data_IF_126697306390
#
_entry.id   IF_126697306390
#
_cell.length_a   1.000
_cell.length_b   1.000
_cell.length_c   1.000
_cell.angle_alpha   90.00
_cell.angle_beta   90.00
_cell.angle_gamma   90.00
#
_symmetry.space_group_name_H-M   'P 1'
#
loop_
_entity.id
_entity.type
_entity.pdbx_description
1 polymer ?
#
# COMPACT_ATOMS: atom_id res chain seq x y z
N UNK A 1 -8.35 -66.83 -36.14
CA UNK A 1 -8.21 -65.87 -34.94
C UNK A 1 -8.00 -64.42 -35.01
N UNK A 2 -9.29 -63.64 -34.75
CA UNK A 2 -9.08 -62.39 -34.68
C UNK A 2 -8.97 -61.52 -33.34
N UNK A 3 -7.39 -61.48 -33.22
CA UNK A 3 -7.14 -60.26 -31.84
C UNK A 3 -7.39 -59.21 -32.13
N UNK A 4 -8.49 -58.47 -31.04
CA UNK A 4 -9.37 -57.74 -30.51
C UNK A 4 -8.59 -57.09 -30.14
N UNK A 5 -7.93 -55.63 -30.29
CA UNK A 5 -6.97 -54.58 -30.02
C UNK A 5 -8.02 -53.84 -28.73
N UNK A 6 -7.83 -53.54 -27.15
CA UNK A 6 -8.88 -52.78 -26.55
C UNK A 6 -7.72 -51.51 -26.45
N UNK A 7 -7.89 -50.60 -27.40
CA UNK A 7 -7.31 -48.81 -26.92
C UNK A 7 -7.81 -48.63 -25.57
N UNK A 8 -7.17 -48.40 -24.57
CA UNK A 8 -7.56 -47.76 -23.73
C UNK A 8 -6.94 -46.54 -23.77
N UNK A 9 -8.70 -45.12 -23.37
CA UNK A 9 -8.01 -43.94 -24.09
C UNK A 9 -8.02 -43.49 -22.01
N UNK A 10 -6.90 -42.53 -21.58
CA UNK A 10 -6.74 -42.37 -20.47
C UNK A 10 -6.95 -40.85 -20.38
N UNK A 11 -8.28 -40.64 -20.04
CA UNK A 11 -8.67 -38.96 -20.32
C UNK A 11 -7.95 -38.30 -19.19
N UNK A 12 -6.76 -37.82 -19.08
CA UNK A 12 -6.44 -36.79 -18.14
C UNK A 12 -7.00 -35.96 -18.16
N UNK A 13 -8.06 -35.62 -16.99
CA UNK A 13 -8.57 -34.39 -16.91
C UNK A 13 -7.42 -33.43 -15.78
N UNK A 14 -6.99 -32.35 -16.74
CA UNK A 14 -6.20 -31.43 -16.68
C UNK A 14 -7.44 -30.31 -15.17
N UNK A 15 -7.41 -30.97 -14.06
CA UNK A 15 -8.24 -29.80 -13.28
C UNK A 15 -7.66 -28.47 -13.67
N UNK A 16 -8.11 -27.02 -14.80
CA UNK A 16 -7.89 -26.00 -14.20
C UNK A 16 -8.17 -25.64 -13.18
N UNK A 17 -7.31 -25.96 -12.25
CA UNK A 17 -7.75 -24.80 -11.27
C UNK A 17 -7.37 -23.18 -11.20
N UNK A 18 -8.98 -22.74 -10.76
CA UNK A 18 -9.47 -21.51 -11.02
C UNK A 18 -8.28 -20.77 -10.14
N UNK A 19 -7.21 -19.20 -10.45
CA UNK A 19 -6.91 -18.78 -9.61
C UNK A 19 -7.69 -18.45 -8.67
N UNK A 20 -6.99 -18.60 -7.38
CA UNK A 20 -8.16 -18.24 -6.05
C UNK A 20 -8.44 -17.09 -6.42
N UNK A 21 -9.00 -15.65 -6.05
CA UNK A 21 -9.55 -14.32 -5.96
C UNK A 21 -9.29 -14.35 -4.85
N UNK A 22 -8.61 -12.81 -4.77
CA UNK A 22 -8.19 -11.74 -3.42
C UNK A 22 -9.48 -12.03 -2.97
N UNK A 23 -9.34 -12.10 -1.41
CA UNK A 23 -10.55 -12.04 -0.46
C UNK A 23 -9.87 -11.23 0.97
N UNK A 24 -11.04 -9.54 1.05
CA UNK A 24 -10.72 -9.51 2.01
C UNK A 24 -10.54 -9.76 3.47
N UNK A 25 -9.31 -9.93 4.08
CA UNK A 25 -8.79 -10.46 5.80
C UNK A 25 -8.88 -9.23 6.52
N UNK A 26 -8.70 -8.22 6.42
CA UNK A 26 -9.07 -6.98 6.89
C UNK A 26 -9.32 -5.50 6.51
N UNK A 27 -10.06 -4.78 6.94
CA UNK A 27 -9.94 -3.37 7.05
C UNK A 27 -9.87 -2.58 7.96
N UNK A 28 -9.30 -1.42 7.68
CA UNK A 28 -9.52 -0.15 8.45
C UNK A 28 -9.86 0.86 8.05
N UNK A 29 -10.95 1.05 8.52
CA UNK A 29 -11.92 2.80 8.02
C UNK A 29 -11.90 4.28 8.74
N UNK A 30 -11.06 3.79 10.09
CA UNK A 30 -10.55 4.75 11.12
C UNK A 30 -12.10 5.56 11.73
N UNK A 31 -13.56 5.15 11.76
CA UNK A 31 -14.48 5.59 12.03
C UNK A 31 -14.71 5.59 13.30
N UNK A 32 -13.93 4.98 14.08
CA UNK A 32 -14.06 4.67 15.70
C UNK A 32 -13.74 6.27 16.43
N UNK A 33 -13.89 6.42 17.17
CA UNK A 33 -13.77 7.66 18.25
C UNK A 33 -12.01 7.90 18.32
N UNK A 34 -11.32 6.62 18.32
CA UNK A 34 -10.05 6.90 19.01
C UNK A 34 -9.25 5.71 18.35
N UNK A 35 -7.52 5.69 18.02
CA UNK A 35 -7.01 4.57 16.93
C UNK A 35 -6.98 3.75 18.13
N UNK A 36 -7.47 2.55 17.29
CA UNK A 36 -7.22 1.27 17.92
C UNK A 36 -5.49 0.96 18.43
N UNK A 37 -6.03 1.29 19.76
CA UNK A 37 -3.95 0.99 20.10
C UNK A 37 -3.82 -0.77 20.68
N UNK A 38 -5.25 -1.56 20.60
CA UNK A 38 -4.77 -3.31 19.75
C UNK A 38 -4.06 -3.02 18.26
N UNK A 39 -4.06 -2.67 17.95
CA UNK A 39 -3.33 -2.28 16.25
C UNK A 39 -2.27 -1.49 16.32
N UNK A 40 -2.70 -0.64 16.39
CA UNK A 40 -1.75 0.88 16.35
C UNK A 40 -1.01 1.20 17.61
N UNK A 41 0.45 1.72 17.37
CA UNK A 41 1.06 2.39 18.03
C UNK A 41 1.47 3.73 17.58
N UNK A 42 1.38 4.73 18.39
CA UNK A 42 2.04 5.95 18.32
C UNK A 42 2.94 6.19 18.33
N UNK A 43 3.76 6.35 17.20
CA UNK A 43 5.37 6.62 17.87
C UNK A 43 5.91 7.83 18.65
N UNK A 44 6.42 8.61 19.71
CA UNK A 44 6.78 9.21 20.49
C UNK A 44 8.39 8.98 20.63
N UNK A 45 8.95 10.76 19.03
CA UNK A 45 10.80 10.18 19.11
C UNK A 45 10.85 11.47 18.51
N UNK A 46 12.07 11.77 18.83
CA UNK A 46 12.91 12.91 18.51
C UNK A 46 14.26 12.63 17.41
N UNK A 47 13.90 11.67 17.40
CA UNK A 47 15.66 10.92 16.84
C UNK A 47 16.02 10.92 15.39
N UNK A 48 15.37 11.65 14.93
CA UNK A 48 15.19 12.15 13.16
C UNK A 48 15.22 10.74 12.49
N UNK A 49 14.78 9.66 12.79
CA UNK A 49 13.94 8.76 11.45
C UNK A 49 15.31 7.89 10.66
N UNK A 50 16.56 8.25 11.63
CA UNK A 50 17.82 7.82 11.00
C UNK A 50 18.23 8.58 9.41
N UNK A 51 17.41 9.54 9.45
CA UNK A 51 17.30 10.88 8.08
C UNK A 51 17.64 11.79 8.18
N UNK A 52 18.01 12.45 9.95
CA UNK A 52 17.93 13.66 9.97
C UNK A 52 16.86 14.25 10.18
N UNK A 53 15.60 13.81 10.28
CA UNK A 53 14.42 14.29 10.05
C UNK A 53 14.28 15.59 11.22
N UNK A 54 13.26 16.35 11.18
CA UNK A 54 13.48 17.95 11.46
C UNK A 54 12.53 17.60 13.38
N UNK A 55 11.37 16.60 13.22
CA UNK A 55 10.25 16.94 13.92
C UNK A 55 10.69 16.57 15.33
N UNK A 56 9.48 16.72 15.83
CA UNK A 56 9.01 15.59 17.19
C UNK A 56 8.25 14.83 17.04
N UNK A 57 8.07 13.51 16.53
CA UNK A 57 6.69 12.27 16.20
C UNK A 57 6.63 12.82 17.66
N UNK A 58 4.56 12.93 18.31
CA UNK A 58 4.00 12.74 19.17
C UNK A 58 2.78 12.90 18.86
N UNK A 59 1.80 12.71 19.91
CA UNK A 59 0.69 12.11 20.03
C UNK A 59 -0.31 13.13 19.23
N UNK A 60 -0.03 14.43 19.61
CA UNK A 60 -0.77 15.17 19.02
C UNK A 60 -0.44 15.73 17.19
N UNK A 61 0.04 14.74 16.99
CA UNK A 61 0.27 14.70 15.51
C UNK A 61 -0.11 13.65 14.67
N UNK A 62 -1.32 13.12 15.88
CA UNK A 62 -2.11 11.75 15.39
C UNK A 62 -3.31 12.00 15.97
N UNK A 63 -4.42 12.09 14.86
CA UNK A 63 -5.89 11.87 15.07
C UNK A 63 -6.90 11.37 13.93
N UNK A 64 -8.18 10.71 14.88
CA UNK A 64 -8.65 10.26 14.16
C UNK A 64 -9.81 11.56 13.39
N UNK A 65 -10.35 11.58 12.33
CA UNK A 65 -11.36 13.14 12.11
C UNK A 65 -12.05 13.38 10.86
N UNK A 66 -12.63 14.34 10.62
CA UNK A 66 -13.01 14.44 8.76
C UNK A 66 -12.34 14.79 7.70
N UNK A 67 -12.64 14.66 7.27
CA UNK A 67 -11.31 15.00 5.74
C UNK A 67 -12.43 16.18 5.46
N UNK A 68 -12.19 17.70 5.55
CA UNK A 68 -13.09 18.38 5.43
C UNK A 68 -13.74 18.59 3.56
N UNK A 69 -12.79 17.93 2.96
CA UNK A 69 -13.13 18.04 1.50
C UNK A 69 -14.48 17.32 0.64
N UNK A 70 -14.05 15.73 1.86
CA UNK A 70 -15.22 14.89 1.41
C UNK A 70 -15.91 14.15 2.47
N UNK A 71 -16.09 14.84 3.41
CA UNK A 71 -16.60 14.27 4.31
C UNK A 71 -16.38 12.85 5.07
N UNK A 72 -14.98 12.32 5.14
CA UNK A 72 -14.55 10.73 4.73
C UNK A 72 -13.75 11.24 6.23
N UNK A 73 -14.55 10.01 7.01
CA UNK A 73 -13.31 9.44 8.36
C UNK A 73 -12.55 9.51 7.92
N UNK A 74 -11.16 9.65 8.49
CA UNK A 74 -9.80 9.29 8.20
C UNK A 74 -8.87 9.84 9.35
N UNK A 75 -7.77 8.55 9.57
CA UNK A 75 -6.21 8.60 10.20
C UNK A 75 -5.97 9.89 9.93
N UNK A 76 -5.42 11.12 10.84
CA UNK A 76 -4.95 12.54 10.32
C UNK A 76 -3.51 12.66 10.72
N UNK A 77 -2.51 12.72 9.99
CA UNK A 77 -0.91 12.99 10.68
C UNK A 77 -0.72 14.35 10.49
N UNK A 78 -0.57 14.99 11.13
CA UNK A 78 -0.51 16.74 11.11
C UNK A 78 0.81 16.80 11.31
N UNK A 79 1.31 17.46 10.69
CA UNK A 79 2.76 18.17 10.55
C UNK A 79 2.50 19.95 10.63
N UNK A 80 3.40 20.12 11.77
CA UNK A 80 3.15 21.78 12.77
C UNK A 80 4.69 22.57 12.66
N UNK A 81 4.30 23.51 12.64
CA UNK A 81 5.65 24.21 12.67
C UNK A 81 5.30 24.91 14.36
N UNK A 82 6.04 24.47 15.65
CA UNK A 82 5.90 25.15 16.33
C UNK A 82 7.22 24.41 17.01
N UNK A 83 7.27 24.87 18.44
CA UNK A 83 8.31 24.37 19.31
C UNK A 83 7.90 23.42 19.91
N UNK A 84 8.35 22.28 20.44
CA UNK A 84 7.70 21.40 20.92
C UNK A 84 8.99 20.82 21.65
N UNK A 85 9.59 20.77 23.22
CA UNK A 85 10.74 20.39 24.09
C UNK A 85 11.80 20.23 22.93
N UNK A 86 12.52 19.80 22.73
CA UNK A 86 13.62 19.99 21.83
C UNK A 86 13.93 19.89 20.32
N UNK A 87 12.52 20.67 19.80
CA UNK A 87 12.05 20.27 18.29
C UNK A 87 11.20 21.46 17.77
N UNK A 88 11.62 22.37 16.45
CA UNK A 88 10.46 23.67 16.39
C UNK A 88 9.47 23.08 14.99
N UNK A 89 9.07 21.87 15.20
CA UNK A 89 7.95 21.22 14.90
C UNK A 89 7.65 19.84 15.11
N UNK A 90 6.69 19.73 15.26
CA UNK A 90 5.97 18.32 15.40
C UNK A 90 5.53 17.72 14.43
N UNK A 91 5.09 16.00 14.62
CA UNK A 91 4.13 15.38 13.27
C UNK A 91 3.68 14.43 13.48
N UNK A 92 2.82 13.25 13.37
CA UNK A 92 2.34 11.84 13.27
C UNK A 92 3.09 10.73 12.27
N UNK A 93 3.37 9.70 13.27
CA UNK A 93 3.91 8.27 13.18
C UNK A 93 2.88 7.17 13.67
N UNK A 94 2.53 6.35 13.05
CA UNK A 94 1.77 5.38 13.25
C UNK A 94 2.58 4.03 12.69
N UNK A 95 2.53 2.80 13.74
CA UNK A 95 2.69 1.79 13.19
C UNK A 95 1.67 0.78 13.39
N UNK A 96 2.32 -0.08 12.79
CA UNK A 96 1.20 -1.89 13.26
C UNK A 96 2.30 -2.60 14.45
N UNK A 97 3.52 -2.91 14.58
CA UNK A 97 4.79 -3.71 14.91
C UNK A 97 4.43 -4.30 16.33
N UNK A 98 4.38 -5.39 15.44
CA UNK A 98 3.85 -6.52 17.01
C UNK A 98 2.75 -6.59 17.34
N UNK A 99 1.28 -5.96 16.77
CA UNK A 99 0.11 -5.77 16.70
C UNK A 99 -0.45 -6.30 15.59
N UNK A 100 -0.52 -6.05 14.45
CA UNK A 100 -0.84 -6.26 12.81
C UNK A 100 -0.05 -6.67 11.71
N UNK A 101 -0.10 -7.68 11.68
CA UNK A 101 1.13 -8.08 10.55
C UNK A 101 0.36 -9.17 9.52
N UNK A 102 1.47 -9.23 8.61
CA UNK A 102 1.17 -10.32 7.77
C UNK A 102 1.65 -10.67 6.85
N UNK A 103 2.41 -11.59 5.59
CA UNK A 103 2.89 -12.05 4.48
C UNK A 103 2.06 -12.31 3.70
N UNK A 104 2.46 -11.58 2.19
CA UNK A 104 2.00 -11.87 1.34
C UNK A 104 0.48 -11.54 1.07
N UNK A 105 0.21 -10.92 -0.53
CA UNK A 105 -1.23 -10.84 -0.62
C UNK A 105 -1.26 -9.10 -1.63
N UNK A 106 -2.48 -8.73 -1.11
CA UNK A 106 -2.63 -7.17 -1.74
C UNK A 106 -2.90 -5.96 -0.47
N UNK A 107 -2.18 -5.51 -0.42
CA UNK A 107 -2.64 -4.16 0.27
C UNK A 107 -2.84 -2.93 -0.41
N UNK A 108 -4.08 -2.32 -0.41
CA UNK A 108 -4.55 -1.35 -0.55
C UNK A 108 -4.84 -0.11 0.78
N UNK A 109 -3.89 0.50 0.42
CA UNK A 109 -4.40 2.20 1.14
C UNK A 109 -4.95 3.42 0.41
N UNK A 110 -6.22 4.18 1.12
CA UNK A 110 -6.59 5.26 0.30
C UNK A 110 -5.88 6.54 1.17
N UNK A 111 -5.16 7.61 0.16
CA UNK A 111 -4.37 8.20 0.74
C UNK A 111 -4.77 9.67 0.06
N UNK A 112 -5.00 10.48 1.11
CA UNK A 112 -4.71 12.19 0.25
C UNK A 112 -3.60 12.58 1.27
N UNK A 113 -2.89 13.14 -0.09
CA UNK A 113 -1.37 13.59 0.27
C UNK A 113 -1.62 14.71 0.12
N UNK A 114 -0.63 15.65 1.83
CA UNK A 114 -0.62 17.12 1.62
C UNK A 114 -0.03 17.53 0.04
N UNK A 115 0.04 18.75 0.19
CA UNK A 115 0.86 19.76 -0.74
C UNK A 115 2.36 19.71 -0.05
N UNK A 116 3.22 18.82 -0.44
CA UNK A 116 4.31 18.82 -0.14
C UNK A 116 5.29 19.81 -0.23
N UNK A 117 5.26 20.97 -1.09
CA UNK A 117 6.04 21.84 -1.56
C UNK A 117 7.75 21.83 -1.01
N UNK A 118 8.11 22.59 -0.33
CA UNK A 118 9.48 22.30 0.07
C UNK A 118 9.16 21.77 1.80
N UNK A 119 9.89 20.77 1.64
CA UNK A 119 10.34 19.83 3.02
C UNK A 119 9.27 18.84 3.73
N UNK A 120 8.15 18.92 3.00
CA UNK A 120 7.38 17.59 3.81
C UNK A 120 7.44 16.50 3.19
N UNK A 121 7.36 14.95 4.00
CA UNK A 121 7.97 13.81 3.10
C UNK A 121 6.86 12.91 3.50
N UNK A 122 5.89 12.93 3.23
CA UNK A 122 4.68 12.02 3.44
C UNK A 122 5.38 10.44 2.74
N UNK A 123 5.25 9.33 3.93
CA UNK A 123 5.26 7.91 3.62
C UNK A 123 4.37 6.87 3.95
N UNK A 124 3.72 5.90 3.42
CA UNK A 124 3.13 4.53 3.38
C UNK A 124 4.05 3.79 3.11
N UNK A 125 4.11 2.93 3.94
CA UNK A 125 5.65 1.71 3.90
C UNK A 125 4.91 0.70 5.12
N UNK A 126 6.55 0.04 4.97
CA UNK A 126 6.41 -1.69 5.92
C UNK A 126 8.00 -1.65 6.03
N UNK A 127 7.60 -2.78 7.40
CA UNK A 127 9.37 -3.16 7.71
C UNK A 127 8.73 -4.89 8.23
N UNK A 128 9.80 -5.72 7.90
CA UNK A 128 9.83 -6.80 8.28
C UNK A 128 9.14 -7.15 10.13
N UNK A 129 8.64 -7.69 10.82
CA UNK A 129 7.86 -7.78 12.04
C UNK A 129 9.02 -8.58 13.03
N UNK A 130 10.12 -8.55 12.06
CA UNK A 130 11.38 -9.25 13.61
C UNK A 130 12.25 -8.46 13.43
N UNK A 131 12.06 -6.83 13.50
CA UNK A 131 12.95 -5.61 13.46
C UNK A 131 13.60 -5.83 14.68
N UNK A 132 12.59 -6.26 16.17
CA UNK A 132 13.08 -5.76 17.64
C UNK A 132 14.26 -6.88 17.48
N UNK A 133 14.25 -7.97 16.97
CA UNK A 133 15.50 -9.24 16.64
C UNK A 133 16.41 -8.92 15.91
N UNK A 134 16.74 -8.33 14.79
CA UNK A 134 17.54 -8.55 13.75
C UNK A 134 17.79 -7.05 13.32
N UNK A 135 17.31 -5.81 13.39
CA UNK A 135 17.23 -4.49 13.45
C UNK A 135 17.17 -3.95 11.44
N UNK A 136 17.09 -2.97 11.67
CA UNK A 136 17.53 -2.46 9.52
C UNK A 136 18.33 -2.77 9.67
N UNK A 137 18.77 -2.75 8.48
CA UNK A 137 18.47 -3.02 7.59
C UNK A 137 17.75 -4.86 7.24
N UNK A 138 17.96 -5.49 8.12
CA UNK A 138 18.52 -6.78 8.39
C UNK A 138 16.60 -7.23 8.32
N UNK A 139 15.95 -6.74 8.50
CA UNK A 139 14.61 -6.65 8.99
C UNK A 139 13.72 -6.80 6.96
N UNK A 140 14.90 -6.19 6.18
CA UNK A 140 13.66 -5.48 5.13
C UNK A 140 12.58 -4.51 5.14
N UNK A 141 12.63 -3.69 4.19
CA UNK A 141 12.23 -2.40 3.95
C UNK A 141 11.30 -2.01 2.90
N UNK A 142 10.41 -1.97 2.65
CA UNK A 142 9.61 -1.40 1.67
C UNK A 142 8.37 -0.47 1.53
N UNK A 143 9.18 0.04 0.93
CA UNK A 143 8.11 1.76 0.95
C UNK A 143 7.32 1.83 -0.25
N UNK A 144 6.04 1.92 -0.22
CA UNK A 144 4.92 1.74 -0.83
C UNK A 144 4.86 3.03 -1.73
N UNK A 145 4.80 4.29 -1.07
CA UNK A 145 4.78 5.52 -1.67
C UNK A 145 5.48 6.30 -0.74
N UNK A 146 6.56 7.66 -1.20
CA UNK A 146 6.87 8.72 -0.84
C UNK A 146 6.77 9.98 -1.72
N UNK A 147 6.56 10.75 -1.15
CA UNK A 147 6.66 11.98 -1.70
C UNK A 147 7.80 13.34 -0.70
N UNK A 148 8.33 13.93 -1.55
CA UNK A 148 9.34 15.18 -1.22
C UNK A 148 10.58 15.15 -1.67
N UNK A 149 10.83 14.17 -2.19
CA UNK A 149 12.48 13.86 -2.67
C UNK A 149 12.80 15.02 -2.90
N UNK A 150 14.30 15.41 -3.17
CA UNK A 150 14.79 16.64 -3.38
C UNK A 150 15.12 17.04 -4.69
N UNK A 151 14.99 16.16 -5.38
CA UNK A 151 14.50 16.10 -7.02
C UNK A 151 13.77 16.58 -7.63
N UNK A 152 12.49 16.10 -7.04
CA UNK A 152 10.93 17.06 -7.39
C UNK A 152 11.18 18.44 -7.10
N UNK A 153 11.69 18.95 -6.44
CA UNK A 153 11.58 20.50 -5.90
C UNK A 153 12.43 20.96 -7.18
N UNK A 154 14.14 20.62 -6.94
CA UNK A 154 14.75 20.69 -8.31
C UNK A 154 14.04 20.56 -9.80
N UNK A 155 13.14 19.89 -9.87
CA UNK A 155 12.49 20.14 -11.09
C UNK A 155 11.01 20.55 -11.43
N UNK A 156 10.68 21.03 -10.13
CA UNK A 156 9.23 21.87 -10.12
C UNK A 156 8.00 20.97 -10.54
N UNK A 157 8.31 19.70 -9.90
CA UNK A 157 7.33 18.49 -9.88
C UNK A 157 7.02 18.00 -9.04
N UNK A 158 7.16 18.43 -7.75
CA UNK A 158 6.89 17.77 -6.17
C UNK A 158 5.45 17.65 -6.26
N UNK A 159 4.56 18.33 -6.22
CA UNK A 159 3.04 17.73 -6.62
C UNK A 159 2.74 16.91 -7.37
N UNK A 160 3.32 15.72 -8.25
CA UNK A 160 3.03 14.55 -9.16
C UNK A 160 4.30 13.92 -9.18
N UNK A 161 5.43 13.74 -8.58
CA UNK A 161 6.98 12.88 -8.27
C UNK A 161 6.64 12.57 -7.14
N UNK A 162 6.94 10.80 -7.13
CA UNK A 162 6.51 9.77 -6.55
C UNK A 162 7.47 8.80 -6.51
N UNK A 163 7.89 8.05 -5.43
CA UNK A 163 9.10 6.94 -5.46
C UNK A 163 8.34 5.53 -4.60
N UNK A 164 8.45 4.25 -5.09
CA UNK A 164 8.41 3.31 -4.48
C UNK A 164 9.72 2.74 -4.06
N UNK A 165 10.47 2.24 -3.09
CA UNK A 165 11.60 1.57 -2.58
C UNK A 165 11.65 0.29 -1.87
N UNK A 166 12.64 -0.71 -1.83
CA UNK A 166 13.00 -1.62 -1.04
C UNK A 166 14.37 -1.46 -0.97
N UNK A 167 14.71 -1.92 0.74
CA UNK A 167 16.21 -2.24 1.44
C UNK A 167 16.22 -3.24 1.97
N UNK A 168 17.32 -3.97 1.79
CA UNK A 168 17.76 -5.09 2.74
C UNK A 168 19.38 -4.68 3.05
N UNK A 169 19.99 -5.77 3.69
CA UNK A 169 21.35 -5.43 4.17
C UNK A 169 21.79 -6.29 5.12
N UNK A 170 23.07 -6.31 5.39
CA UNK A 170 23.53 -6.85 6.70
C UNK A 170 23.78 -5.50 7.59
N UNK A 171 24.48 -4.10 7.38
CA UNK A 171 23.97 -3.34 8.38
C UNK A 171 23.63 -1.80 7.62
N UNK A 172 23.64 -0.94 8.28
CA UNK A 172 22.90 0.64 8.16
C UNK A 172 24.20 1.16 6.90
N UNK A 173 25.72 1.04 6.52
CA UNK A 173 26.00 1.03 5.68
C UNK A 173 26.48 0.09 4.54
N UNK A 174 25.94 -0.90 4.78
CA UNK A 174 25.87 -1.79 3.47
C UNK A 174 24.51 -2.37 3.66
N UNK A 175 23.71 -1.39 2.53
CA UNK A 175 22.69 -1.81 2.43
C UNK A 175 22.22 -1.88 0.69
N UNK A 176 21.73 -2.82 0.51
CA UNK A 176 21.03 -2.65 -1.39
C UNK A 176 19.51 -2.01 -1.24
N UNK A 177 19.67 -1.19 -2.36
CA UNK A 177 18.78 0.10 -2.53
C UNK A 177 18.17 -0.44 -4.10
N UNK A 178 16.57 -0.55 -4.10
CA UNK A 178 15.97 -0.27 -5.51
C UNK A 178 15.30 0.42 -5.40
N UNK A 179 15.03 1.60 -6.10
CA UNK A 179 14.26 2.64 -6.01
C UNK A 179 13.44 2.91 -7.46
N UNK A 180 12.48 3.11 -7.89
CA UNK A 180 11.62 3.72 -8.95
C UNK A 180 11.15 5.34 -8.98
N UNK A 181 11.35 5.93 -9.22
CA UNK A 181 10.90 7.27 -9.45
C UNK A 181 10.39 7.41 -10.70
N UNK A 182 8.94 8.07 -10.45
CA UNK A 182 7.73 8.82 -11.14
C UNK A 182 7.44 10.29 -11.22
N UNK A 183 7.27 10.54 -12.25
CA UNK A 183 6.72 12.00 -12.45
C UNK A 183 5.51 11.53 -13.04
N UNK A 184 4.37 11.84 -12.49
CA UNK A 184 2.68 11.78 -13.41
C UNK A 184 2.54 12.66 -13.96
N UNK A 185 1.72 13.03 -15.10
CA UNK A 185 0.86 14.16 -16.02
C UNK A 185 0.20 15.14 -14.89
N UNK A 186 -0.19 14.73 -13.96
CA UNK A 186 -1.51 15.64 -12.63
C UNK A 186 -0.58 15.45 -11.04
N UNK A 187 -1.14 16.40 -10.88
CA UNK A 187 -0.70 16.13 -9.41
C UNK A 187 -1.48 15.46 -8.52
N UNK A 188 -0.80 14.48 -7.54
CA UNK A 188 -1.53 13.57 -6.55
C UNK A 188 -1.32 13.86 -5.06
N UNK A 189 -1.18 15.48 -5.13
CA UNK A 189 -1.77 16.09 -3.86
C UNK A 189 -3.01 16.74 -3.66
N UNK A 190 -3.47 16.68 -2.50
CA UNK A 190 -4.77 17.24 -2.28
C UNK A 190 -6.06 16.63 -2.70
N UNK A 191 -6.18 15.37 -3.30
CA UNK A 191 -6.96 14.20 -3.41
C UNK A 191 -6.79 13.12 -3.34
N UNK A 192 -7.46 11.83 -2.93
CA UNK A 192 -7.32 10.79 -2.43
C UNK A 192 -7.59 9.94 -4.08
N UNK A 193 -6.26 9.22 -3.50
CA UNK A 193 -5.30 8.00 -4.71
C UNK A 193 -5.44 6.62 -3.51
N UNK A 194 -5.27 5.68 -4.33
CA UNK A 194 -5.24 4.67 -3.45
C UNK A 194 -4.15 4.11 -4.55
N UNK A 195 -3.00 3.90 -3.07
CA UNK A 195 -1.81 3.65 -3.11
C UNK A 195 -2.04 1.38 -2.81
N UNK A 196 -1.76 0.83 -3.62
CA UNK A 196 -2.11 -1.05 -4.07
C UNK A 196 -0.23 -1.02 -4.08
N UNK A 197 0.28 -2.50 -2.81
CA UNK A 197 1.21 -3.23 -3.35
C UNK A 197 0.74 -4.95 -3.76
N UNK A 198 1.12 -5.37 -4.75
CA UNK A 198 0.80 -6.82 -4.87
C UNK A 198 1.89 -7.58 -4.32
N UNK A 199 2.07 -8.11 -2.92
CA UNK A 199 2.87 -9.15 -2.61
C UNK A 199 3.45 -10.61 -2.74
N UNK A 200 3.81 -10.91 -3.46
CA UNK A 200 4.04 -12.89 -4.09
C UNK A 200 5.48 -12.94 -3.31
N UNK A 201 5.62 -14.50 -3.39
CA UNK A 201 6.74 -15.01 -2.65
C UNK A 201 7.82 -14.62 -3.66
N UNK A 202 7.37 -14.22 -5.12
CA UNK A 202 8.43 -14.04 -6.05
C UNK A 202 8.54 -12.69 -6.58
N UNK A 203 7.35 -11.98 -5.91
CA UNK A 203 7.90 -10.64 -6.37
C UNK A 203 7.01 -9.27 -5.91
N UNK A 204 7.30 -8.06 -5.63
CA UNK A 204 6.51 -6.92 -5.42
C UNK A 204 6.46 -6.09 -6.69
N UNK A 205 5.54 -5.93 -6.11
CA UNK A 205 4.71 -4.66 -7.31
C UNK A 205 4.07 -3.65 -6.66
N UNK A 206 4.31 -2.31 -7.22
CA UNK A 206 3.30 -1.27 -6.78
C UNK A 206 2.46 -0.41 -7.30
N UNK A 207 1.47 -0.21 -7.53
CA UNK A 207 0.57 0.91 -8.15
C UNK A 207 -0.19 1.79 -7.54
N UNK A 208 -0.38 2.93 -8.46
CA UNK A 208 -0.90 4.03 -7.75
C UNK A 208 -2.40 3.66 -8.85
N UNK A 209 -3.51 4.13 -8.17
CA UNK A 209 -4.80 3.66 -8.66
C UNK A 209 -5.01 3.06 -9.50
N UNK A 210 -4.62 1.96 -9.34
CA UNK A 210 -4.51 0.16 -10.18
C UNK A 210 -5.42 0.22 -11.17
N UNK A 211 -6.82 0.81 -10.93
CA UNK A 211 -7.73 0.28 -11.58
C UNK A 211 -7.69 0.96 -12.65
N UNK A 212 -7.28 2.21 -13.18
CA UNK A 212 -7.04 3.34 -13.83
C UNK A 212 -5.72 3.38 -14.21
N UNK A 213 -4.52 2.71 -13.86
CA UNK A 213 -3.19 2.78 -14.22
C UNK A 213 -2.64 1.39 -14.21
N UNK A 214 -3.45 0.32 -14.61
CA UNK A 214 -2.84 -1.41 -14.45
C UNK A 214 -0.99 -1.73 -14.34
N UNK A 215 -0.41 -0.79 -14.89
CA UNK A 215 0.97 -0.80 -14.69
C UNK A 215 1.96 0.07 -13.54
N UNK A 216 2.63 -1.29 -12.94
CA UNK A 216 2.86 -0.81 -12.09
C UNK A 216 4.24 0.15 -11.72
N UNK A 217 4.13 1.03 -11.33
CA UNK A 217 4.81 2.05 -10.73
C UNK A 217 6.13 1.51 -10.61
N UNK A 218 6.12 0.60 -9.51
CA UNK A 218 7.77 -0.12 -9.29
C UNK A 218 7.29 -1.40 -8.90
N UNK A 219 8.20 -2.56 -9.74
CA UNK A 219 8.10 -3.77 -9.67
C UNK A 219 10.04 -4.18 -9.89
N UNK A 220 9.66 -5.37 -8.72
CA UNK A 220 11.01 -6.11 -8.09
C UNK A 220 10.43 -7.61 -8.32
N UNK A 221 11.58 -8.05 -9.21
CA UNK A 221 11.49 -9.90 -8.30
C UNK A 221 12.32 -10.19 -7.47
N UNK A 222 12.18 -10.86 -6.56
CA UNK A 222 12.21 -11.52 -4.97
C UNK A 222 13.68 -12.61 -5.42
N UNK A 223 14.68 -11.71 -5.86
CA UNK A 223 15.54 -12.68 -5.99
C UNK A 223 16.70 -13.62 -4.97
N UNK A 224 16.52 -15.46 -5.09
CA UNK A 224 17.22 -16.31 -3.41
C UNK A 224 19.10 -15.50 -4.23
N UNK A 225 19.49 -15.07 -2.48
CA UNK A 225 20.74 -14.79 -2.58
C UNK A 225 21.99 -15.93 -2.17
N UNK A 226 22.91 -16.59 -1.76
CA UNK A 226 23.94 -17.04 -0.42
C UNK A 226 24.31 -16.49 0.51
N UNK A 227 23.79 -15.26 0.07
CA UNK A 227 24.20 -14.16 1.48
C UNK A 227 22.63 -14.38 2.49
N UNK A 228 22.66 -14.11 3.44
CA UNK A 228 21.19 -14.29 3.61
C UNK A 228 20.99 -12.87 4.25
N UNK A 229 21.75 -12.16 4.39
CA UNK A 229 21.11 -10.51 4.47
C UNK A 229 20.87 -9.85 2.95
N UNK A 230 20.89 -10.03 2.10
CA UNK A 230 20.91 -9.88 0.76
C UNK A 230 19.70 -10.82 0.14
N UNK A 231 19.43 -12.19 0.67
CA UNK A 231 18.69 -13.18 -0.24
C UNK A 231 17.04 -12.44 0.24
N UNK A 232 16.63 -11.74 -0.79
CA UNK A 232 15.12 -11.61 -1.18
C UNK A 232 14.06 -12.10 -0.66
N UNK A 233 13.79 -13.14 -1.12
CA UNK A 233 13.00 -14.10 -1.32
C UNK A 233 13.02 -14.39 0.51
N UNK A 234 13.91 -14.81 1.45
CA UNK A 234 13.72 -14.79 2.39
C UNK A 234 13.66 -13.89 3.59
N UNK A 235 14.22 -12.65 3.09
CA UNK A 235 13.85 -11.68 3.87
C UNK A 235 12.65 -10.99 3.60
N UNK A 236 12.04 -10.76 2.64
CA UNK A 236 10.87 -10.33 1.93
C UNK A 236 9.22 -11.54 2.37
N UNK A 237 10.23 -12.84 2.73
CA UNK A 237 8.90 -13.62 2.78
C UNK A 237 8.97 -14.14 4.22
N UNK A 238 8.80 -13.01 5.10
CA UNK A 238 9.03 -12.92 6.50
C UNK A 238 7.25 -11.87 7.22
N UNK A 239 6.71 -12.26 7.64
CA UNK A 239 5.61 -10.93 8.31
C UNK A 239 6.51 -9.67 8.28
N UNK A 240 5.69 -8.48 7.82
CA UNK A 240 5.47 -7.66 7.57
C UNK A 240 4.41 -6.74 8.52
N UNK A 241 4.68 -5.46 9.37
CA UNK A 241 4.11 -4.74 10.01
C UNK A 241 3.55 -3.65 8.88
N UNK A 242 3.04 -2.35 9.07
CA UNK A 242 2.76 -1.43 8.70
C UNK A 242 3.18 -0.07 9.22
N UNK A 243 3.42 0.78 8.15
CA UNK A 243 3.93 2.15 9.18
C UNK A 243 3.48 3.38 8.23
N UNK A 244 3.15 4.48 8.40
CA UNK A 244 2.07 5.38 8.06
C UNK A 244 3.04 7.01 8.94
N UNK A 245 3.69 8.01 8.08
CA UNK A 245 4.17 8.65 8.64
C UNK A 245 4.50 10.09 8.06
N UNK A 246 4.26 11.42 8.43
CA UNK A 246 4.38 12.60 7.78
C UNK A 246 6.01 13.26 8.18
N UNK A 247 6.92 12.98 7.62
CA UNK A 247 8.31 13.89 8.29
C UNK A 247 8.28 14.68 7.64
N UNK A 248 9.46 15.66 8.39
CA UNK A 248 9.78 16.97 8.29
C UNK A 248 11.03 17.11 7.88
N UNK A 249 11.93 17.39 6.71
CA UNK A 249 13.10 17.86 6.41
C UNK A 249 13.50 16.41 6.35
N UNK A 250 15.01 16.85 6.76
CA UNK A 250 15.95 15.59 6.20
C UNK A 250 16.49 15.07 5.23
N UNK A 251 17.20 13.54 5.18
CA UNK A 251 18.21 13.64 4.26
C UNK A 251 17.21 13.50 2.74
N UNK A 252 16.13 13.19 2.66
CA UNK A 252 15.14 12.85 1.13
C UNK A 252 14.39 13.82 0.87
N UNK A 253 14.40 15.33 1.56
CA UNK A 253 13.43 16.48 1.07
C UNK A 253 15.19 17.00 0.94
N UNK A 254 16.58 16.62 1.87
CA UNK A 254 17.85 17.69 1.43
C UNK A 254 17.64 19.32 1.60
N UNK A 255 16.69 19.35 3.23
CA UNK A 255 16.50 19.97 3.79
C UNK A 255 16.55 19.92 5.30
N UNK A 256 17.53 20.30 5.75
CA UNK A 256 18.16 20.22 7.58
C UNK A 256 18.08 21.50 8.20
N UNK A 257 17.27 22.76 7.46
CA UNK A 257 16.84 23.93 8.84
C UNK A 257 15.44 24.21 8.84
N UNK A 258 14.65 24.00 9.81
CA UNK A 258 13.22 24.56 9.92
C UNK A 258 12.54 25.80 8.79
N UNK A 259 13.99 26.58 8.97
CA UNK A 259 13.52 27.76 8.40
C UNK A 259 13.48 27.44 6.54
N UNK A 260 13.85 26.38 5.97
CA UNK A 260 13.53 25.76 5.04
C UNK A 260 12.60 25.48 4.23
N UNK A 261 11.64 24.96 5.33
CA UNK A 261 10.72 24.11 5.61
C UNK A 261 9.64 25.52 5.17
N UNK A 262 9.32 25.25 3.58
CA UNK A 262 8.17 26.68 3.24
C UNK A 262 6.68 25.97 3.32
N UNK A 263 7.05 24.29 3.03
CA UNK A 263 5.39 24.06 3.28
C UNK A 263 4.52 23.91 4.43
N UNK A 264 5.49 24.88 5.55
CA UNK A 264 4.63 24.65 6.95
C UNK A 264 4.56 26.71 7.24
N UNK A 265 4.85 27.38 6.52
CA UNK A 265 4.85 28.70 6.20
C UNK A 265 3.04 29.23 6.70
N UNK A 266 2.37 28.41 6.10
CA UNK A 266 1.20 28.72 6.21
C UNK A 266 0.28 28.20 7.12
N UNK A 267 0.35 27.54 8.56
CA UNK A 267 -0.48 26.70 8.92
C UNK A 267 0.31 25.12 8.77
N UNK A 268 -0.54 24.29 9.34
CA UNK A 268 -0.03 22.96 9.46
C UNK A 268 -0.55 22.16 8.66
N UNK A 269 0.23 21.52 7.85
CA UNK A 269 -0.28 20.15 6.88
C UNK A 269 -0.79 18.65 7.30
N UNK A 270 -1.28 18.62 6.49
CA UNK A 270 -2.04 17.17 6.63
C UNK A 270 -2.46 16.09 5.70
N UNK A 271 -1.78 14.87 6.22
CA UNK A 271 -1.96 13.55 5.52
C UNK A 271 -3.36 13.00 5.84
N UNK A 272 -3.90 12.79 5.36
CA UNK A 272 -5.12 11.62 5.23
C UNK A 272 -5.22 10.15 4.97
N UNK A 273 -5.83 9.22 5.56
CA UNK A 273 -5.90 8.11 5.23
C UNK A 273 -7.09 7.51 5.83
N UNK A 274 -7.85 7.30 4.23
CA UNK A 274 -9.57 7.13 4.64
C UNK A 274 -9.78 5.74 5.42
N UNK A 275 -8.61 4.73 4.64
CA UNK A 275 -9.34 3.10 4.54
C UNK A 275 -7.50 2.48 4.32
N UNK A 276 -7.25 1.51 4.83
CA UNK A 276 -6.48 0.53 4.08
C UNK A 276 -6.89 -1.27 4.59
N UNK A 277 -6.91 -1.84 3.61
CA UNK A 277 -7.07 -3.11 2.98
C UNK A 277 -5.89 -4.01 3.20
N UNK A 278 -6.14 -5.16 3.59
CA UNK A 278 -5.43 -6.40 3.05
C UNK A 278 -6.29 -7.19 2.77
N UNK A 279 -6.09 -7.74 1.24
CA UNK A 279 -6.66 -9.02 0.73
C UNK A 279 -5.10 -10.40 0.46
N UNK A 280 -5.52 -11.18 0.65
CA UNK A 280 -5.37 -12.72 0.57
C UNK A 280 -5.85 -14.11 -0.15
N UNK A 281 -5.19 -14.84 -1.12
CA UNK A 281 -5.76 -16.05 -1.68
C UNK A 281 -6.29 -17.50 -0.78
N UNK A 282 -5.47 -17.17 0.28
CA UNK A 282 -5.41 -18.57 1.38
C UNK A 282 -4.70 -19.74 0.67
N UNK A 283 -3.35 -19.33 0.37
CA UNK A 283 -2.42 -19.52 -0.23
C UNK A 283 -1.21 -19.94 0.81
N UNK A 284 -1.19 -21.55 1.50
CA UNK A 284 -0.16 -21.96 2.21
C UNK A 284 0.94 -20.84 2.80
N UNK A 285 1.33 -20.14 2.19
CA UNK A 285 2.45 -19.41 2.81
C UNK A 285 2.35 -17.72 2.88
N UNK A 286 0.75 -17.55 2.63
CA UNK A 286 -0.10 -16.37 3.25
C UNK A 286 -0.01 -16.75 4.82
N UNK A 287 0.24 -15.32 5.38
CA UNK A 287 -0.26 -15.39 6.73
C UNK A 287 -1.04 -13.60 7.08
N UNK A 288 -2.06 -14.28 8.39
CA UNK A 288 -2.12 -12.39 8.98
C UNK A 288 -2.55 -12.70 10.16
N UNK A 289 -2.03 -11.79 11.06
CA UNK A 289 -2.13 -11.64 12.46
C UNK A 289 -2.84 -9.91 12.70
N UNK A 290 -3.51 -9.84 13.53
CA UNK A 290 -4.45 -9.47 14.18
C UNK A 290 -5.30 -9.30 15.40
N UNK A 291 -5.00 -8.81 16.79
CA UNK A 291 -5.63 -9.16 18.07
C UNK A 291 -7.10 -8.67 17.85
N UNK A 292 -7.84 -7.59 16.80
CA UNK A 292 -9.07 -7.12 17.02
C UNK A 292 -9.47 -7.99 15.80
N UNK A 293 -8.65 -8.70 15.30
CA UNK A 293 -9.84 -9.50 14.07
C UNK A 293 -10.47 -10.95 15.04
N UNK A 294 -11.76 -10.31 15.53
CA UNK A 294 -12.29 -11.37 16.68
C UNK A 294 -12.90 -11.91 15.44
N UNK A 295 -14.14 -11.57 14.52
CA UNK A 295 -14.71 -12.31 13.51
C UNK A 295 -14.43 -12.15 12.04
N UNK A 296 -14.48 -13.02 11.51
CA UNK A 296 -14.44 -13.51 9.93
C UNK A 296 -15.46 -11.79 9.63
N UNK A 297 -14.74 -11.20 8.62
CA UNK A 297 -15.13 -10.33 7.60
C UNK A 297 -16.67 -10.84 7.26
N UNK A 298 -17.61 -10.59 7.49
CA UNK A 298 -19.24 -11.13 7.10
C UNK A 298 -19.05 -10.83 5.32
N UNK A 299 -18.97 -11.45 4.08
CA UNK A 299 -19.57 -11.18 2.88
C UNK A 299 -20.37 -10.16 2.74
N UNK A 300 -21.32 -9.46 3.42
CA UNK A 300 -22.45 -8.88 3.48
C UNK A 300 -21.58 -7.61 3.54
N UNK A 301 -20.43 -7.05 4.52
CA UNK A 301 -19.50 -6.34 4.65
C UNK A 301 -18.46 -5.72 3.61
N UNK A 302 -18.01 -6.67 2.76
CA UNK A 302 -17.62 -6.25 1.56
C UNK A 302 -18.31 -5.20 0.32
N UNK A 303 -19.20 -4.91 0.94
CA UNK A 303 -20.19 -4.01 -0.02
C UNK A 303 -19.47 -2.88 -0.60
N UNK A 304 -18.35 -2.69 -0.73
CA UNK A 304 -17.14 -1.95 -1.50
C UNK A 304 -16.51 -2.21 -2.20
N UNK A 305 -16.72 -3.40 -2.47
CA UNK A 305 -16.08 -4.42 -3.65
C UNK A 305 -17.41 -4.55 -4.85
N UNK A 306 -17.97 -3.59 -5.25
CA UNK A 306 -17.87 -3.84 -7.20
C UNK A 306 -17.01 -4.02 -7.50
N UNK A 307 -17.32 -5.66 -8.10
CA UNK A 307 -16.55 -6.21 -8.51
C UNK A 307 -15.09 -5.82 -9.54
N UNK A 308 -14.06 -5.52 -9.21
CA UNK A 308 -12.70 -5.43 -9.75
C UNK A 308 -12.94 -6.33 -10.71
N UNK A 309 -13.86 -6.50 -11.91
CA UNK A 309 -13.37 -7.75 -12.45
C UNK A 309 -12.91 -6.74 -13.96
N UNK A 310 -10.88 -6.80 -13.91
CA UNK A 310 -10.52 -6.39 -14.85
C UNK A 310 -10.97 -5.96 -15.75
N UNK A 311 -10.52 -4.65 -16.73
CA UNK A 311 -11.27 -3.95 -17.28
C UNK A 311 -12.44 -3.12 -17.14
N UNK A 312 -12.62 -1.56 -16.90
CA UNK A 312 -13.09 -0.81 -16.47
C UNK A 312 -14.47 -0.76 -18.05
N UNK A 313 -16.07 -1.24 -17.78
CA UNK A 313 -16.92 -0.73 -17.96
C UNK A 313 -17.76 -1.47 -17.19
N UNK A 314 -18.74 -0.43 -16.32
CA UNK A 314 -19.67 -0.76 -15.88
C UNK A 314 -20.95 -1.18 -16.53
N UNK A 315 -21.08 -2.49 -17.01
CA UNK A 315 -21.99 -3.11 -17.68
C UNK A 315 -23.52 -3.11 -17.48
N UNK A 316 -24.03 -2.01 -17.45
CA UNK A 316 -25.22 -1.60 -16.64
C UNK A 316 -26.09 -2.32 -17.49
N UNK A 317 -26.65 -3.97 -17.40
CA UNK A 317 -26.90 -4.96 -18.62
C UNK A 317 -27.22 -5.75 -17.57
N UNK A 318 -28.65 -6.89 -18.05
CA UNK A 318 -28.95 -8.31 -17.34
C UNK A 318 -28.28 -9.50 -18.27
N UNK A 319 -27.70 -10.20 -17.39
CA UNK A 319 -27.05 -11.25 -17.43
C UNK A 319 -27.72 -12.33 -18.23
N UNK A 320 -27.45 -13.21 -19.80
CA UNK A 320 -28.40 -14.09 -20.05
C UNK A 320 -27.87 -14.89 -20.31
N UNK A 321 -27.90 -16.01 -19.84
CA UNK A 321 -27.71 -17.71 -20.58
C UNK A 321 -28.11 -18.22 -21.41
N UNK A 322 -27.50 -17.96 -22.73
CA UNK A 322 -28.16 -18.81 -24.10
C UNK A 322 -27.40 -19.85 -24.96
N UNK A 323 -27.72 -21.13 -24.65
CA UNK A 323 -26.93 -21.82 -25.39
C UNK A 323 -25.57 -21.98 -24.33
N UNK A 324 -25.69 -22.26 -23.27
CA UNK A 324 -24.73 -22.42 -22.43
C UNK A 324 -23.39 -21.20 -22.64
N UNK A 325 -23.68 -20.50 -23.50
CA UNK A 325 -23.25 -19.14 -23.62
C UNK A 325 -23.26 -17.74 -22.50
N UNK A 326 -22.56 -17.00 -22.55
CA UNK A 326 -23.04 -16.13 -21.22
C UNK A 326 -22.54 -14.81 -21.91
N UNK A 327 -24.45 -13.57 -22.12
CA UNK A 327 -24.15 -12.36 -22.94
C UNK A 327 -24.66 -11.72 -21.97
N UNK A 328 -24.73 -10.31 -22.65
CA UNK A 328 -25.52 -9.17 -21.93
C UNK A 328 -26.09 -8.42 -22.50
N UNK A 329 -27.78 -8.29 -22.36
CA UNK A 329 -28.67 -7.99 -22.58
C UNK A 329 -28.85 -6.28 -21.88
N UNK A 330 -28.93 -5.20 -23.06
CA UNK A 330 -29.34 -3.57 -22.87
C UNK A 330 -30.14 -3.32 -23.60
N UNK A 331 -31.47 -2.97 -23.08
CA UNK A 331 -32.82 -2.79 -23.88
C UNK A 331 -33.15 -4.51 -24.82
N UNK A 332 -33.29 -3.73 -25.93
CA UNK A 332 -33.46 -4.74 -27.34
C UNK A 332 -32.28 -5.69 -27.33
N UNK A 333 -30.95 -5.68 -27.35
CA UNK A 333 -29.65 -5.71 -27.81
C UNK A 333 -29.27 -6.50 -27.53
N UNK A 334 -28.42 -7.73 -27.42
CA UNK A 334 -27.74 -8.68 -26.92
C UNK A 334 -26.26 -8.57 -27.31
N UNK A 335 -25.36 -8.53 -26.42
CA UNK A 335 -23.94 -8.36 -26.36
C UNK A 335 -23.23 -9.32 -25.67
N UNK A 336 -22.01 -10.14 -26.68
CA UNK A 336 -21.26 -11.37 -26.13
C UNK A 336 -20.32 -10.18 -24.99
N UNK A 337 -19.82 -10.78 -24.20
CA UNK A 337 -18.90 -10.93 -22.44
C UNK A 337 -17.80 -9.94 -23.37
N UNK A 338 -17.28 -10.16 -24.67
CA UNK A 338 -16.57 -8.49 -25.46
C UNK A 338 -17.01 -7.99 -25.88
N UNK A 339 -18.88 -7.22 -25.70
CA UNK A 339 -18.86 -6.49 -26.06
C UNK A 339 -19.61 -6.06 -27.65
N UNK A 340 -19.28 -7.51 -28.42
CA UNK A 340 -19.83 -7.36 -29.37
C UNK A 340 -21.44 -7.54 -29.80
N UNK A 341 -21.86 -6.93 -30.33
CA UNK A 341 -23.56 -7.05 -30.49
C UNK A 341 -24.08 -8.68 -31.66
N UNK A 342 -24.84 -9.27 -30.73
CA UNK A 342 -24.90 -10.49 -31.09
C UNK A 342 -26.94 -10.62 -31.67
N UNK A 343 -27.64 -9.44 -31.59
CA UNK A 343 -29.02 -9.24 -31.61
C UNK A 343 -29.23 -7.85 -31.04
#
# INVERSE_FOLDING_TARGET
>A
MKKLFTLLTVLCFVGMTKAQEYQLVWNEDFTEASLDNAVWNIEVTNNGGGNNELQYYCEKGVSLGVEPTTGKHCLILTATKEHYIDRECTSGRVNTKNKMYYTFGRIDARIKFPRTANGLWPAFWQMGNNYDQVGWPRCGETDLIELGHQNAFKSGTQDRYFNGAMHVGSKWDAVWSEANSVTWPYSVEDTFHIVTMIWTPNSIAMYMDIDKNPSPYFQQNLEPNNDEWYNRQVIFGKPNFIIANLAIGGNFPGIWDINGITALNNGPRMMYIDWIRIYQRGDANQSFVCPSASDPIEPENAQGLEEVTGYGLQVTGEKVLQNGQLFIRRGDNIYTITGQIVK
#
